data_IF_977032222354
#
_entry.id   IF_977032222354
#
_cell.length_a   1.000
_cell.length_b   1.000
_cell.length_c   1.000
_cell.angle_alpha   90.00
_cell.angle_beta   90.00
_cell.angle_gamma   90.00
#
_symmetry.space_group_name_H-M   'P 1'
#
loop_
_entity.id
_entity.type
_entity.pdbx_description
1 polymer ?
#
# COMPACT_ATOMS: atom_id res chain seq x y z
N UNK A 1 -12.65 -20.07 -9.40
CA UNK A 1 -13.49 -19.06 -8.80
C UNK A 1 -13.52 -18.04 -9.33
N UNK A 2 -14.23 -17.13 -9.08
CA UNK A 2 -14.50 -15.46 -8.85
C UNK A 2 -13.58 -14.92 -7.89
N UNK A 3 -12.84 -14.35 -7.75
CA UNK A 3 -11.94 -13.61 -6.91
C UNK A 3 -13.08 -12.35 -6.45
N UNK A 4 -12.98 -12.08 -5.34
CA UNK A 4 -13.96 -10.87 -4.49
C UNK A 4 -12.97 -10.09 -3.63
N UNK A 5 -11.42 -9.61 -4.16
CA UNK A 5 -10.07 -9.23 -3.93
C UNK A 5 -10.71 -7.75 -2.64
N UNK A 6 -9.73 -7.66 -1.56
CA UNK A 6 -9.94 -6.14 -0.52
C UNK A 6 -8.63 -5.58 -1.13
N UNK A 7 -9.01 -4.73 -1.89
CA UNK A 7 -7.66 -3.78 -2.62
C UNK A 7 -6.65 -2.78 -1.47
N UNK A 8 -5.41 -3.06 -0.44
CA UNK A 8 -5.02 -1.72 -0.01
C UNK A 8 -3.73 -1.57 -0.73
N UNK A 9 -4.03 -0.11 -0.85
CA UNK A 9 -3.07 0.82 -1.21
C UNK A 9 -1.97 1.30 -0.89
N UNK A 10 -0.79 1.21 -0.98
CA UNK A 10 0.39 1.37 0.20
C UNK A 10 0.70 2.75 0.41
N UNK A 11 0.40 3.80 -0.05
CA UNK A 11 0.98 5.04 -0.22
C UNK A 11 2.23 5.10 0.08
N UNK A 12 2.79 5.56 -0.59
CA UNK A 12 4.38 5.77 -0.38
C UNK A 12 4.65 7.22 0.66
N UNK A 13 5.58 7.80 1.50
CA UNK A 13 5.52 9.11 1.44
C UNK A 13 5.85 9.87 0.36
N UNK A 14 5.51 11.34 0.46
CA UNK A 14 5.94 12.35 -0.37
C UNK A 14 7.27 12.60 -1.01
N UNK A 15 8.12 12.56 -0.07
CA UNK A 15 9.38 12.94 0.08
C UNK A 15 10.06 11.11 0.20
N UNK A 16 10.92 11.57 -0.97
CA UNK A 16 12.35 10.50 -1.44
C UNK A 16 13.29 10.07 -0.65
N UNK A 17 13.30 10.97 0.37
CA UNK A 17 14.36 10.74 1.55
C UNK A 17 13.59 10.23 2.64
N UNK A 18 12.35 10.14 2.81
CA UNK A 18 11.41 9.56 3.29
C UNK A 18 11.12 8.45 3.41
N UNK A 19 10.67 8.07 2.27
CA UNK A 19 11.04 6.98 1.62
C UNK A 19 12.32 5.85 1.85
N UNK A 20 13.47 6.70 1.93
CA UNK A 20 14.90 6.24 1.54
C UNK A 20 15.07 5.43 3.28
N UNK A 21 15.00 6.33 3.94
CA UNK A 21 14.74 6.16 5.47
C UNK A 21 13.96 5.04 5.76
N UNK A 22 13.03 5.00 5.78
CA UNK A 22 11.96 4.22 5.90
C UNK A 22 12.57 2.33 5.33
N UNK A 23 12.81 2.04 4.50
CA UNK A 23 13.36 0.96 3.60
C UNK A 23 14.40 1.16 4.15
N UNK A 24 15.79 1.42 4.76
CA UNK A 24 16.76 1.78 4.70
C UNK A 24 17.08 0.91 6.10
N UNK A 25 15.95 1.14 7.18
CA UNK A 25 16.26 0.31 8.38
C UNK A 25 15.98 -1.00 8.14
N UNK A 26 14.81 -1.37 7.33
CA UNK A 26 15.03 -2.61 6.84
C UNK A 26 15.95 -3.82 5.62
N UNK A 27 16.36 -2.75 5.18
CA UNK A 27 17.77 -3.50 3.59
C UNK A 27 19.02 -3.61 4.56
N UNK A 28 18.75 -4.82 5.30
CA UNK A 28 20.04 -4.87 5.57
C UNK A 28 20.88 -6.52 4.91
N UNK A 29 19.81 -6.67 3.67
CA UNK A 29 19.99 -7.83 3.04
C UNK A 29 20.47 -7.45 1.53
N UNK A 30 21.71 -8.00 1.16
CA UNK A 30 22.39 -8.07 0.11
C UNK A 30 21.70 -7.43 -1.02
N UNK A 31 22.43 -6.73 -2.04
CA UNK A 31 22.42 -6.93 -3.85
C UNK A 31 21.65 -5.52 -4.23
N UNK A 32 21.02 -4.69 -3.61
CA UNK A 32 20.35 -3.45 -4.73
C UNK A 32 20.53 -2.41 -3.91
N UNK A 33 21.53 -1.19 -4.13
CA UNK A 33 21.22 -0.20 -3.08
C UNK A 33 20.46 0.97 -3.94
N UNK A 34 19.35 1.17 -3.77
CA UNK A 34 18.33 2.01 -4.15
C UNK A 34 19.06 3.68 -4.37
N UNK A 35 19.10 4.53 -5.12
CA UNK A 35 19.20 5.62 -5.77
C UNK A 35 18.28 6.80 -5.30
N UNK A 36 18.25 7.78 -5.19
CA UNK A 36 16.87 9.12 -4.78
C UNK A 36 16.31 8.85 -6.05
N UNK A 37 17.02 8.62 -7.20
CA UNK A 37 16.30 8.85 -8.60
C UNK A 37 15.56 7.83 -8.31
N UNK A 38 15.54 6.28 -7.54
CA UNK A 38 14.63 5.46 -7.73
C UNK A 38 13.28 5.17 -6.96
N UNK A 39 13.53 6.05 -5.65
CA UNK A 39 12.42 6.30 -4.93
C UNK A 39 11.76 6.87 -5.46
N UNK A 40 12.23 8.29 -5.97
CA UNK A 40 11.62 9.51 -6.87
C UNK A 40 10.31 8.62 -7.73
N UNK A 41 10.90 7.56 -8.56
CA UNK A 41 10.25 6.37 -9.73
C UNK A 41 9.07 6.23 -8.58
N UNK A 42 9.72 5.69 -7.85
CA UNK A 42 7.78 4.32 -6.68
C UNK A 42 7.11 5.91 -6.54
N UNK A 43 7.65 7.04 -6.08
CA UNK A 43 6.59 7.75 -5.38
C UNK A 43 5.56 8.30 -7.13
N UNK A 44 6.21 8.55 -8.22
CA UNK A 44 5.53 9.07 -8.97
C UNK A 44 4.81 7.57 -9.93
N UNK A 45 5.05 6.63 -9.75
CA UNK A 45 4.45 5.67 -10.22
C UNK A 45 2.94 5.35 -9.02
N UNK A 46 3.68 5.91 -7.87
CA UNK A 46 2.28 4.85 -6.88
C UNK A 46 1.33 6.77 -7.18
N UNK A 47 1.62 7.54 -7.63
CA UNK A 47 0.65 8.76 -8.05
C UNK A 47 -0.13 8.70 -9.00
N UNK A 48 0.71 7.97 -10.00
CA UNK A 48 -0.20 7.89 -11.36
C UNK A 48 -1.42 6.75 -10.84
N UNK A 49 -0.73 5.89 -10.22
CA UNK A 49 -1.58 4.49 -9.82
C UNK A 49 -2.82 4.85 -8.77
N UNK A 50 -2.39 5.99 -8.16
CA UNK A 50 -4.02 6.51 -7.24
C UNK A 50 -4.42 7.23 -7.94
N UNK A 51 -3.72 7.96 -9.07
CA UNK A 51 -4.90 8.76 -10.00
C UNK A 51 -6.32 7.71 -10.67
N UNK A 52 -5.34 7.02 -11.58
CA UNK A 52 -5.82 6.34 -12.52
C UNK A 52 -6.60 5.10 -11.60
N UNK A 53 -6.61 4.34 -10.24
CA UNK A 53 -6.69 3.74 -10.25
C UNK A 53 -7.45 3.73 -8.44
N UNK A 54 -7.34 4.68 -7.94
CA UNK A 54 -7.63 4.82 -6.93
C UNK A 54 -9.32 4.67 -6.41
N UNK A 55 -10.04 4.60 -7.18
CA UNK A 55 -11.53 4.33 -7.17
C UNK A 55 -11.80 2.79 -6.92
N UNK A 56 -11.40 2.08 -6.62
CA UNK A 56 -10.96 0.47 -6.80
C UNK A 56 -10.24 0.03 -5.68
N UNK A 57 -10.06 1.18 -4.74
CA UNK A 57 -9.11 1.03 -3.15
C UNK A 57 -10.19 0.36 -2.12
N UNK A 58 -10.30 -0.44 -1.56
CA UNK A 58 -11.39 -0.49 -0.32
C UNK A 58 -10.08 0.37 0.94
N UNK A 59 -9.04 0.12 0.61
CA UNK A 59 -8.49 0.95 1.69
C UNK A 59 -7.32 1.78 1.46
N UNK A 60 -6.28 2.77 2.16
CA UNK A 60 -5.34 3.27 1.57
C UNK A 60 -4.75 3.79 3.01
N UNK A 61 -3.33 2.96 2.94
CA UNK A 61 -2.00 2.86 4.21
C UNK A 61 -1.39 3.79 3.85
N UNK A 62 -1.16 4.39 4.23
CA UNK A 62 -0.24 5.58 4.53
C UNK A 62 1.08 4.81 5.11
N UNK A 63 2.26 4.98 4.42
CA UNK A 63 3.70 4.46 4.93
C UNK A 63 4.73 5.18 5.53
N UNK A 64 3.96 5.69 6.84
CA UNK A 64 4.44 6.70 7.78
C UNK A 64 5.96 6.39 8.75
N UNK A 65 5.34 5.09 9.12
CA UNK A 65 5.74 4.04 9.48
C UNK A 65 6.02 2.60 9.35
N UNK A 66 6.63 1.54 9.71
CA UNK A 66 6.10 0.20 9.19
C UNK A 66 5.33 -0.37 10.13
N UNK A 67 5.64 -0.27 11.70
CA UNK A 67 5.15 -1.47 12.35
C UNK A 67 3.96 -0.37 12.58
N UNK A 68 3.22 0.63 12.83
CA UNK A 68 2.03 1.25 12.57
C UNK A 68 1.07 0.93 10.99
N UNK A 69 2.03 0.49 10.42
CA UNK A 69 1.37 0.49 9.39
C UNK A 69 0.77 -1.10 9.02
N UNK A 70 1.94 -1.90 9.73
CA UNK A 70 1.36 -3.15 10.07
C UNK A 70 0.14 -3.31 10.82
N UNK A 71 0.26 -2.69 11.72
CA UNK A 71 -0.54 -2.84 12.85
C UNK A 71 -1.58 -2.80 12.15
N UNK A 72 -2.29 -1.03 11.84
CA UNK A 72 -3.19 -1.01 11.00
C UNK A 72 -3.64 -1.46 9.80
N UNK A 73 -2.95 -2.18 9.01
CA UNK A 73 -3.41 -3.51 8.22
C UNK A 73 -3.54 -4.81 9.01
N UNK A 74 -3.36 -5.11 9.98
CA UNK A 74 -3.51 -6.18 10.91
C UNK A 74 -5.02 -5.81 11.19
N UNK A 75 -5.56 -4.41 12.41
CA UNK A 75 -6.29 -4.13 12.38
C UNK A 75 -7.39 -4.02 11.12
N UNK A 76 -7.80 -3.64 10.14
CA UNK A 76 -8.42 -3.73 9.51
C UNK A 76 -8.41 -5.66 8.40
N UNK A 77 -7.43 -6.33 8.66
CA UNK A 77 -7.99 -7.55 7.76
C UNK A 77 -8.52 -8.41 9.09
N UNK A 78 -8.51 -8.55 10.68
CA UNK A 78 -9.07 -8.65 11.57
C UNK A 78 -10.89 -7.89 11.34
N UNK A 79 -11.12 -6.66 10.97
CA UNK A 79 -12.33 -6.21 10.89
C UNK A 79 -12.83 -7.22 9.51
N UNK A 80 -12.02 -7.19 8.65
CA UNK A 80 -12.96 -8.05 7.67
C UNK A 80 -13.30 -9.97 7.83
N UNK A 81 -13.04 -10.02 8.57
CA UNK A 81 -13.45 -11.43 9.12
C UNK A 81 -14.51 -11.71 10.03
N UNK A 82 -14.94 -10.74 10.66
CA UNK A 82 -16.16 -10.08 11.54
C UNK A 82 -16.92 -9.31 10.92
N UNK A 83 -16.86 -8.06 9.96
CA UNK A 83 -17.55 -7.27 9.63
C UNK A 83 -18.06 -7.26 8.08
N UNK A 84 -19.12 -7.61 7.58
CA UNK A 84 -19.62 -7.52 6.16
C UNK A 84 -18.97 -6.19 5.08
N UNK A 85 -18.51 -6.12 4.16
CA UNK A 85 -18.02 -5.09 3.16
C UNK A 85 -18.77 -4.92 1.79
N UNK A 86 -18.58 -3.61 1.17
CA UNK A 86 -19.46 -3.24 0.21
C UNK A 86 -18.89 -3.94 -1.24
N UNK A 87 -19.46 -4.88 -2.04
CA UNK A 87 -18.88 -5.07 -3.05
C UNK A 87 -19.66 -4.69 -4.18
N UNK A 88 -18.92 -4.67 -5.52
CA UNK A 88 -19.31 -4.44 -6.48
C UNK A 88 -21.17 -5.31 -6.60
N UNK A 89 -21.85 -5.54 -7.30
CA UNK A 89 -23.53 -5.92 -7.37
C UNK A 89 -22.81 -6.79 -8.55
N UNK A 90 -21.97 -6.40 -9.50
CA UNK A 90 -21.66 -7.43 -10.24
C UNK A 90 -20.50 -8.63 -10.03
N UNK A 91 -20.34 -8.69 -8.93
CA UNK A 91 -19.12 -9.34 -8.19
C UNK A 91 -20.35 -10.80 -7.80
N UNK A 92 -21.45 -10.56 -7.40
CA UNK A 92 -22.76 -11.58 -7.16
C UNK A 92 -23.35 -12.48 -8.10
N UNK A 93 -22.93 -12.15 -9.47
CA UNK A 93 -23.55 -12.92 -10.71
C UNK A 93 -22.72 -13.93 -11.18
#
# INVERSE_FOLDING_TARGET
AKLKPFFVFVAPPTQPETLHRLLALKNTSEGSTFTVADYQSIIDEATEIEIKFGHFFDMVLQMTDIENAYQELMTEINALEHEPQWIPSQWLK
#
